data_IF_655979634827
#
_entry.id   IF_655979634827
#
_cell.length_a   1.000
_cell.length_b   1.000
_cell.length_c   1.000
_cell.angle_alpha   90.00
_cell.angle_beta   90.00
_cell.angle_gamma   90.00
#
_symmetry.space_group_name_H-M   'P 1'
#
loop_
_entity.id
_entity.type
_entity.pdbx_description
1 polymer ?
#
# COMPACT_ATOMS: atom_id res chain seq x y z
N UNK A 1 -6.99 21.98 79.79
CA UNK A 1 -6.58 20.76 80.40
C UNK A 1 -5.90 19.93 79.03
N UNK A 2 -4.67 19.90 78.87
CA UNK A 2 -3.99 18.56 79.33
C UNK A 2 -4.57 17.44 78.63
N UNK A 3 -3.60 16.60 78.02
CA UNK A 3 -2.06 16.64 77.42
C UNK A 3 -1.71 15.65 75.99
N UNK A 4 -1.12 16.27 75.32
CA UNK A 4 0.67 15.75 75.50
C UNK A 4 1.12 14.03 75.63
N UNK A 5 1.83 13.48 74.77
CA UNK A 5 2.85 12.68 74.93
C UNK A 5 3.57 12.20 73.91
N UNK A 6 3.91 12.26 73.11
CA UNK A 6 5.49 12.85 73.38
C UNK A 6 6.27 11.84 72.04
N UNK A 7 7.49 12.65 71.54
CA UNK A 7 8.93 11.96 70.83
C UNK A 7 9.31 11.16 70.48
N UNK A 8 9.93 11.01 69.30
CA UNK A 8 11.61 10.78 69.27
C UNK A 8 12.13 10.45 67.94
N UNK A 9 12.95 11.80 68.10
CA UNK A 9 14.44 11.79 67.53
C UNK A 9 14.57 11.44 65.79
N UNK A 10 15.14 12.68 65.05
CA UNK A 10 15.57 12.20 64.00
C UNK A 10 16.92 11.73 64.08
N UNK A 11 18.09 12.42 62.78
CA UNK A 11 17.82 11.87 61.23
C UNK A 11 19.30 11.32 60.61
N UNK A 12 19.49 11.96 59.59
CA UNK A 12 20.61 11.18 58.29
C UNK A 12 20.32 10.30 57.65
N UNK A 13 20.69 10.30 56.08
CA UNK A 13 21.19 11.38 55.21
C UNK A 13 22.36 10.53 55.00
N UNK A 14 22.42 10.78 53.42
CA UNK A 14 22.98 10.57 52.18
C UNK A 14 23.76 9.31 51.78
N UNK A 15 24.05 9.39 50.66
CA UNK A 15 25.11 9.25 49.28
C UNK A 15 25.86 8.14 49.34
N UNK A 16 25.97 7.41 47.89
CA UNK A 16 27.19 6.75 47.50
C UNK A 16 27.04 5.48 47.37
N UNK A 17 27.07 4.74 45.94
CA UNK A 17 27.83 4.44 45.16
C UNK A 17 29.22 3.95 45.21
N UNK A 18 29.61 2.82 44.83
CA UNK A 18 30.65 2.28 44.56
C UNK A 18 31.14 0.86 45.48
N UNK A 19 31.53 -0.10 45.60
CA UNK A 19 31.72 -1.12 44.75
C UNK A 19 31.54 -2.81 45.36
N UNK A 20 31.59 -3.69 44.11
CA UNK A 20 32.84 -4.41 43.74
C UNK A 20 32.25 -5.59 42.94
N UNK A 21 33.55 -5.58 41.89
CA UNK A 21 33.33 -6.55 40.80
C UNK A 21 33.87 -7.86 41.50
N UNK A 22 33.44 -9.17 40.82
CA UNK A 22 34.11 -10.79 40.27
C UNK A 22 33.77 -11.74 41.42
N UNK A 23 32.70 -12.46 41.13
CA UNK A 23 32.99 -13.29 39.65
C UNK A 23 32.53 -14.76 39.70
N UNK A 24 31.62 -15.40 39.14
CA UNK A 24 31.23 -17.25 39.10
C UNK A 24 30.32 -17.09 37.89
N UNK A 25 30.74 -18.38 37.38
CA UNK A 25 30.26 -18.52 36.11
C UNK A 25 28.71 -19.11 36.22
N UNK A 26 27.75 -19.06 35.13
CA UNK A 26 26.54 -19.85 35.06
C UNK A 26 25.43 -19.10 34.31
N UNK A 27 25.40 -19.74 33.04
CA UNK A 27 25.38 -19.92 31.61
C UNK A 27 23.58 -19.01 31.66
N UNK A 28 23.75 -17.93 30.62
CA UNK A 28 22.42 -17.62 30.36
C UNK A 28 22.23 -16.88 29.37
N UNK A 29 21.03 -17.41 27.80
CA UNK A 29 20.83 -17.01 26.60
C UNK A 29 21.18 -15.59 26.44
N UNK A 30 22.61 -15.65 25.20
CA UNK A 30 21.88 -14.53 24.01
C UNK A 30 21.12 -14.05 23.43
N UNK A 31 19.99 -13.62 24.37
CA UNK A 31 19.03 -12.45 23.66
C UNK A 31 19.58 -11.65 22.95
N UNK A 32 19.87 -11.96 21.22
CA UNK A 32 20.01 -10.97 20.19
C UNK A 32 18.52 -10.04 19.78
N UNK A 33 18.24 -9.11 21.07
CA UNK A 33 16.92 -8.57 20.62
C UNK A 33 16.98 -7.76 19.34
N UNK A 34 16.04 -8.29 18.60
CA UNK A 34 15.85 -7.53 16.86
C UNK A 34 15.20 -6.63 17.13
N UNK A 35 16.18 -5.22 17.22
CA UNK A 35 15.67 -4.19 16.97
C UNK A 35 15.07 -4.06 15.65
N UNK A 36 13.30 -3.83 15.65
CA UNK A 36 12.77 -3.62 14.21
C UNK A 36 13.94 -2.65 13.74
N UNK A 37 14.13 -3.16 12.16
CA UNK A 37 14.93 -1.74 11.51
C UNK A 37 13.94 -0.60 11.61
N UNK A 38 14.33 0.30 12.02
CA UNK A 38 13.80 1.32 11.76
C UNK A 38 13.90 1.63 10.25
N UNK A 39 12.93 2.30 9.47
CA UNK A 39 12.79 2.60 8.02
C UNK A 39 13.80 3.84 8.02
N UNK A 40 15.06 3.63 8.26
CA UNK A 40 16.13 4.96 8.34
C UNK A 40 16.75 4.45 7.46
N UNK A 41 16.96 3.70 6.52
CA UNK A 41 17.94 3.44 5.30
C UNK A 41 17.16 3.75 4.08
N UNK A 42 16.21 5.02 4.09
CA UNK A 42 15.76 5.94 3.15
C UNK A 42 17.19 6.34 3.40
N UNK A 43 18.01 6.17 1.82
CA UNK A 43 19.15 7.21 1.68
C UNK A 43 18.14 8.44 1.48
N UNK A 44 19.41 9.84 2.82
CA UNK A 44 18.81 11.02 2.75
C UNK A 44 18.94 11.56 1.14
N UNK A 45 17.94 11.62 0.80
CA UNK A 45 17.70 12.33 -0.80
C UNK A 45 17.87 13.55 -0.57
N UNK A 46 18.34 14.74 -0.84
CA UNK A 46 18.75 15.97 -1.17
C UNK A 46 16.81 16.19 -1.10
N UNK A 47 16.84 17.14 -0.23
CA UNK A 47 15.57 17.40 0.60
C UNK A 47 14.70 18.35 -0.14
N UNK A 48 14.45 18.42 -1.67
CA UNK A 48 13.90 19.00 -2.68
C UNK A 48 13.90 18.97 -3.96
N UNK A 49 14.79 17.67 -4.67
CA UNK A 49 14.29 16.68 -6.17
C UNK A 49 13.86 16.06 -6.24
N UNK A 50 12.78 15.69 -6.92
CA UNK A 50 12.34 14.56 -7.64
C UNK A 50 13.43 14.05 -8.32
N UNK A 51 13.43 12.52 -8.06
CA UNK A 51 14.25 11.15 -8.73
C UNK A 51 13.88 10.89 -10.29
N UNK A 52 13.91 11.85 -11.38
CA UNK A 52 14.09 11.35 -12.50
C UNK A 52 15.31 11.30 -13.34
N UNK A 53 15.55 10.26 -14.06
CA UNK A 53 16.62 10.23 -15.15
C UNK A 53 16.37 11.30 -15.94
N UNK A 54 17.77 11.33 -16.16
CA UNK A 54 17.98 12.85 -17.10
C UNK A 54 18.15 11.88 -18.65
N UNK A 55 18.82 11.25 -19.12
CA UNK A 55 19.14 10.14 -20.09
C UNK A 55 18.74 8.86 -20.17
N UNK A 56 17.40 8.76 -19.99
CA UNK A 56 16.78 7.28 -20.08
C UNK A 56 17.21 6.12 -19.06
N UNK A 57 18.45 6.20 -18.40
CA UNK A 57 19.13 5.37 -17.49
C UNK A 57 18.17 6.05 -16.08
N UNK A 58 17.91 4.52 -15.30
CA UNK A 58 16.80 5.25 -14.36
C UNK A 58 17.95 4.30 -12.89
N UNK A 59 17.73 4.44 -11.95
CA UNK A 59 18.06 3.65 -10.57
C UNK A 59 17.24 2.58 -10.78
N UNK A 60 18.18 1.62 -10.74
CA UNK A 60 17.78 -0.12 -10.54
C UNK A 60 18.22 -0.99 -9.31
N UNK A 61 18.00 -1.66 -8.24
CA UNK A 61 18.49 -2.89 -7.54
C UNK A 61 18.97 -4.18 -8.86
N UNK A 62 20.35 -4.70 -8.58
CA UNK A 62 20.13 -5.98 -9.20
C UNK A 62 19.27 -6.85 -9.27
N UNK A 63 19.18 -7.47 -10.63
CA UNK A 63 17.89 -8.98 -9.88
C UNK A 63 18.28 -9.67 -9.71
N UNK A 64 17.30 -10.65 -8.59
CA UNK A 64 17.65 -11.92 -8.55
C UNK A 64 17.68 -12.53 -9.41
N UNK A 65 16.68 -12.73 -10.04
CA UNK A 65 16.08 -13.60 -11.27
C UNK A 65 15.98 -13.22 -12.87
N UNK A 66 16.61 -13.70 -13.61
CA UNK A 66 15.99 -13.13 -15.21
C UNK A 66 14.72 -13.50 -15.18
N UNK A 67 13.72 -13.67 -14.57
CA UNK A 67 12.35 -13.94 -14.69
C UNK A 67 11.82 -13.90 -13.42
N UNK A 68 10.44 -13.26 -13.12
CA UNK A 68 9.43 -13.36 -12.65
C UNK A 68 8.39 -13.58 -12.37
N UNK A 69 8.48 -15.11 -11.93
CA UNK A 69 6.49 -15.70 -11.62
C UNK A 69 5.96 -15.24 -10.50
N UNK A 70 4.79 -14.64 -11.76
CA UNK A 70 3.54 -14.05 -10.83
C UNK A 70 2.47 -14.36 -10.78
N UNK A 71 1.61 -14.62 -9.39
CA UNK A 71 0.41 -14.92 -9.59
C UNK A 71 -0.55 -14.00 -8.64
N UNK A 72 -1.88 -13.25 -9.72
CA UNK A 72 -2.88 -12.63 -9.47
C UNK A 72 -3.66 -13.41 -8.61
N UNK A 73 -4.22 -12.48 -7.82
CA UNK A 73 -4.83 -13.67 -7.16
C UNK A 73 -6.65 -12.81 -6.94
N UNK A 74 -7.69 -13.37 -7.78
CA UNK A 74 -8.79 -12.83 -7.48
C UNK A 74 -9.86 -13.80 -7.10
N UNK A 75 -9.48 -13.33 -5.36
CA UNK A 75 -9.93 -13.86 -4.74
C UNK A 75 -11.31 -13.20 -3.50
N UNK A 76 -12.23 -13.51 -2.51
CA UNK A 76 -13.53 -13.13 -2.02
C UNK A 76 -12.99 -11.99 -1.32
N UNK A 77 -13.85 -10.42 -1.72
CA UNK A 77 -13.90 -9.70 -0.44
C UNK A 77 -15.08 -10.13 0.12
N UNK A 78 -14.85 -10.33 1.49
CA UNK A 78 -15.75 -10.19 3.05
C UNK A 78 -15.63 -9.21 3.47
N UNK A 79 -16.84 -8.24 3.41
CA UNK A 79 -16.81 -7.19 4.53
C UNK A 79 -17.13 -7.41 5.70
N UNK A 80 -16.44 -6.84 6.58
CA UNK A 80 -16.81 -7.17 8.37
C UNK A 80 -18.00 -7.05 7.95
N UNK A 81 -19.10 -7.55 8.73
CA UNK A 81 -20.67 -6.67 9.54
C UNK A 81 -20.16 -6.00 11.02
N UNK A 82 -19.20 -7.00 11.60
CA UNK A 82 -19.53 -6.46 12.91
C UNK A 82 -18.28 -5.71 13.10
N UNK A 83 -18.15 -4.51 13.47
CA UNK A 83 -17.18 -3.66 13.33
C UNK A 83 -16.70 -3.00 14.77
N UNK A 84 -17.95 -3.61 15.64
CA UNK A 84 -17.67 -3.55 17.10
C UNK A 84 -16.54 -4.58 17.74
N UNK A 85 -16.77 -5.38 16.86
CA UNK A 85 -15.55 -6.92 17.27
C UNK A 85 -15.16 -7.30 15.96
N UNK A 86 -14.36 -6.74 15.26
CA UNK A 86 -14.05 -6.92 13.93
C UNK A 86 -12.81 -7.76 13.82
N UNK A 87 -12.63 -8.97 14.84
CA UNK A 87 -11.00 -9.71 14.90
C UNK A 87 -11.43 -10.61 14.47
N UNK A 88 -13.09 -11.76 14.65
CA UNK A 88 -13.04 -13.40 13.80
C UNK A 88 -12.99 -12.99 12.66
N UNK A 89 -13.92 -12.24 12.15
CA UNK A 89 -14.06 -11.99 10.66
C UNK A 89 -13.11 -11.55 9.75
N UNK A 90 -12.13 -10.88 10.46
CA UNK A 90 -11.02 -9.98 9.76
C UNK A 90 -10.13 -11.45 9.80
N UNK A 91 -9.81 -12.25 10.97
CA UNK A 91 -9.07 -13.19 10.99
C UNK A 91 -9.19 -14.62 9.75
N UNK A 92 -10.53 -14.86 9.76
CA UNK A 92 -10.90 -15.91 8.50
C UNK A 92 -10.40 -15.30 7.23
N UNK A 93 -10.93 -14.04 7.61
CA UNK A 93 -10.13 -13.41 5.86
C UNK A 93 -8.85 -13.29 5.37
N UNK A 94 -8.18 -13.06 6.72
CA UNK A 94 -6.35 -13.74 6.80
C UNK A 94 -5.84 -15.01 6.34
N UNK A 95 -6.64 -15.76 7.28
CA UNK A 95 -6.18 -17.35 7.41
C UNK A 95 -6.76 -17.76 5.64
N UNK A 96 -8.04 -17.10 5.06
CA UNK A 96 -7.92 -17.37 3.87
C UNK A 96 -7.00 -17.26 2.56
N UNK A 97 -6.14 -15.54 2.97
CA UNK A 97 -5.49 -15.03 1.78
C UNK A 97 -4.36 -16.04 2.29
N UNK A 98 -3.64 -16.68 3.77
CA UNK A 98 -2.84 -17.51 3.84
C UNK A 98 -3.02 -19.01 3.57
N UNK A 99 -3.87 -19.43 3.36
CA UNK A 99 -3.94 -21.01 2.49
C UNK A 99 -4.00 -20.50 1.11
N UNK A 100 -4.11 -19.51 0.23
CA UNK A 100 -4.17 -18.95 -0.88
C UNK A 100 -2.88 -19.03 -1.29
N UNK A 101 -2.24 -18.66 -0.45
CA UNK A 101 -0.72 -18.10 -0.47
C UNK A 101 0.04 -19.36 -0.59
N UNK A 102 -0.40 -20.40 -0.24
CA UNK A 102 0.01 -21.89 0.25
C UNK A 102 -0.45 -22.80 -1.34
N UNK A 103 -1.33 -22.33 -1.93
CA UNK A 103 -1.77 -23.17 -2.90
C UNK A 103 -1.21 -22.72 -4.07
N UNK A 104 -0.78 -21.09 -3.48
CA UNK A 104 -0.18 -20.44 -5.32
C UNK A 104 1.21 -20.72 -5.67
N UNK A 105 1.53 -21.12 -4.06
CA UNK A 105 3.06 -21.75 -4.69
C UNK A 105 3.23 -23.76 -4.29
N UNK A 106 2.00 -24.02 -4.31
CA UNK A 106 2.08 -25.22 -4.99
C UNK A 106 2.14 -25.88 -6.18
N UNK A 107 1.41 -26.32 -7.05
CA UNK A 107 1.31 -26.51 -8.32
C UNK A 107 1.22 -25.17 -9.11
N UNK A 108 2.01 -24.73 -9.83
CA UNK A 108 3.02 -25.15 -10.64
C UNK A 108 4.17 -25.23 -10.34
N UNK A 109 4.37 -24.73 -9.23
CA UNK A 109 5.83 -24.24 -8.27
C UNK A 109 5.71 -22.62 -7.52
N UNK A 110 6.96 -22.37 -6.79
CA UNK A 110 6.96 -21.00 -6.31
C UNK A 110 6.81 -20.43 -7.16
N UNK A 111 6.21 -19.27 -6.57
CA UNK A 111 6.04 -17.69 -7.16
C UNK A 111 7.40 -16.98 -6.95
N UNK A 112 7.67 -16.03 -7.55
CA UNK A 112 8.42 -14.79 -7.01
C UNK A 112 7.43 -13.64 -6.35
N UNK A 113 6.68 -13.39 -6.89
CA UNK A 113 5.39 -12.49 -6.77
C UNK A 113 3.86 -12.55 -6.58
N UNK A 114 3.22 -12.87 -5.59
CA UNK A 114 1.95 -12.93 -5.04
C UNK A 114 0.69 -11.54 -4.90
N UNK A 115 -0.30 -11.25 -5.69
CA UNK A 115 -0.51 -10.13 -5.59
C UNK A 115 -2.65 -10.51 -5.45
N UNK A 116 -2.68 -9.56 -4.17
CA UNK A 116 -4.28 -9.85 -4.01
C UNK A 116 -4.93 -8.49 -4.60
N UNK A 117 -6.36 -8.39 -4.24
CA UNK A 117 -6.96 -7.32 -4.60
C UNK A 117 -7.18 -5.88 -3.30
N UNK A 118 -7.81 -5.26 -3.50
CA UNK A 118 -8.25 -4.59 -2.38
C UNK A 118 -9.01 -4.61 -1.39
N UNK A 119 -8.73 -4.66 -0.12
CA UNK A 119 -9.54 -4.87 0.75
C UNK A 119 -9.59 -6.52 1.13
N UNK A 120 -8.72 -7.65 0.92
CA UNK A 120 -8.92 -9.18 1.06
C UNK A 120 -9.16 -9.10 2.50
N UNK A 121 -8.59 -8.37 3.77
CA UNK A 121 -8.60 -8.59 5.03
C UNK A 121 -10.15 -7.87 5.91
N UNK A 122 -10.44 -6.75 5.61
CA UNK A 122 -11.47 -6.26 6.57
C UNK A 122 -12.97 -6.18 5.14
N UNK A 123 -12.87 -6.39 3.72
CA UNK A 123 -13.98 -6.07 2.61
C UNK A 123 -14.06 -4.73 2.86
N UNK A 124 -15.19 -4.34 2.01
CA UNK A 124 -15.99 -3.23 2.37
C UNK A 124 -17.09 -2.86 2.50
N UNK A 125 -17.79 -1.93 2.69
CA UNK A 125 -19.21 -1.47 3.39
C UNK A 125 -19.03 0.20 3.31
N UNK A 126 -20.32 0.52 3.30
CA UNK A 126 -20.60 1.86 3.47
C UNK A 126 -20.22 2.21 5.14
N UNK A 127 -19.50 2.06 5.59
CA UNK A 127 -19.40 2.29 6.94
C UNK A 127 -19.18 4.10 7.04
N UNK A 128 -19.38 4.36 8.33
CA UNK A 128 -18.50 5.81 8.96
C UNK A 128 -17.33 5.66 9.15
N UNK A 129 -16.73 6.69 8.42
CA UNK A 129 -15.12 7.21 8.84
C UNK A 129 -14.87 6.71 10.42
N UNK A 130 -15.58 6.51 11.87
CA UNK A 130 -15.56 5.78 12.68
C UNK A 130 -15.12 4.66 13.02
N UNK A 131 -16.54 3.87 12.13
CA UNK A 131 -16.65 2.47 11.48
C UNK A 131 -15.44 1.53 10.87
N UNK A 132 -15.30 2.42 9.88
CA UNK A 132 -14.07 1.43 8.93
C UNK A 132 -12.73 1.60 10.09
N UNK A 133 -12.70 2.88 11.15
CA UNK A 133 -11.39 3.25 11.61
C UNK A 133 -10.97 1.67 12.69
N UNK A 134 -12.04 1.30 12.83
CA UNK A 134 -12.26 0.01 14.31
C UNK A 134 -11.59 -1.24 13.03
N UNK A 135 -12.05 -1.16 11.80
CA UNK A 135 -11.18 -2.79 11.07
C UNK A 135 -9.78 -2.28 9.99
N UNK A 136 -9.81 -1.12 9.79
CA UNK A 136 -8.57 -0.35 9.38
C UNK A 136 -7.24 -0.88 10.27
N UNK A 137 -6.46 -2.05 9.51
CA UNK A 137 -5.23 -2.15 10.06
C UNK A 137 -4.05 -1.15 10.19
N UNK A 138 -2.84 -1.48 11.05
CA UNK A 138 -1.95 -0.80 11.16
C UNK A 138 -0.80 -1.54 10.31
N UNK A 139 0.18 -0.54 9.73
CA UNK A 139 1.24 -1.55 8.94
C UNK A 139 2.59 -0.51 9.49
N UNK A 140 3.58 -1.78 9.97
CA UNK A 140 3.53 -2.93 10.26
C UNK A 140 2.34 -3.54 11.44
N UNK A 141 2.03 -4.45 11.40
CA UNK A 141 0.88 -4.80 12.34
C UNK A 141 0.76 -6.31 12.13
N UNK A 142 -0.59 -7.17 13.00
CA UNK A 142 -0.67 -8.50 13.15
C UNK A 142 -0.72 -8.95 11.48
N UNK A 143 -1.65 -8.36 10.94
CA UNK A 143 -2.00 -8.92 9.79
C UNK A 143 -0.50 -9.19 8.80
N UNK A 144 -0.04 -8.00 8.76
CA UNK A 144 1.63 -7.70 7.70
C UNK A 144 2.21 -8.73 8.61
N UNK A 145 2.17 -8.95 9.80
CA UNK A 145 3.60 -10.23 10.05
C UNK A 145 2.92 -11.56 9.91
N UNK A 146 1.98 -11.76 9.93
CA UNK A 146 1.29 -13.10 9.49
C UNK A 146 1.68 -13.49 8.26
N UNK A 147 1.40 -12.37 7.22
CA UNK A 147 1.45 -12.46 5.71
C UNK A 147 3.40 -12.55 5.46
N UNK A 148 3.99 -11.54 6.16
CA UNK A 148 4.91 -11.59 6.71
C UNK A 148 6.18 -13.07 6.58
N UNK A 149 5.38 -13.63 7.67
CA UNK A 149 5.51 -15.78 7.46
C UNK A 149 5.39 -15.95 6.89
N UNK A 150 4.81 -16.19 6.19
CA UNK A 150 4.70 -16.52 4.37
C UNK A 150 5.50 -15.96 3.27
N UNK A 151 5.58 -14.80 3.24
CA UNK A 151 6.34 -14.02 2.15
C UNK A 151 8.09 -14.62 2.46
N UNK A 152 8.43 -15.26 3.72
CA UNK A 152 9.40 -15.51 4.21
C UNK A 152 9.31 -17.02 3.98
N UNK A 153 8.86 -17.95 3.98
CA UNK A 153 8.36 -19.63 3.99
C UNK A 153 8.68 -19.69 2.43
N UNK A 154 8.26 -18.84 1.89
CA UNK A 154 8.45 -19.13 0.29
C UNK A 154 9.64 -18.58 -0.63
N UNK A 155 10.21 -17.26 0.27
CA UNK A 155 11.13 -16.30 -0.40
C UNK A 155 10.14 -15.59 -1.71
N UNK A 156 9.08 -15.08 -1.40
CA UNK A 156 7.97 -14.26 -2.33
C UNK A 156 8.05 -12.86 -1.89
N UNK A 157 7.79 -11.59 -2.91
CA UNK A 157 6.72 -11.05 -2.71
C UNK A 157 5.10 -11.05 -2.46
N UNK A 158 4.74 -10.75 -1.73
CA UNK A 158 3.41 -10.29 -1.40
C UNK A 158 2.92 -9.13 -1.21
N UNK A 159 1.52 -8.69 -2.02
CA UNK A 159 1.09 -7.51 -2.26
C UNK A 159 -0.68 -7.39 -2.26
N UNK A 160 -1.23 -6.42 -1.37
CA UNK A 160 -2.49 -6.43 -1.19
C UNK A 160 -2.67 -4.65 -0.84
N UNK A 161 -4.04 -4.42 -1.30
CA UNK A 161 -4.81 -2.80 -0.88
C UNK A 161 -5.79 -3.71 0.31
N UNK A 162 -5.11 -2.54 0.97
CA UNK A 162 -5.72 -2.20 2.49
C UNK A 162 -6.17 -0.44 3.19
N UNK A 163 -7.20 -0.64 3.80
CA UNK A 163 -7.06 0.53 4.63
C UNK A 163 -6.27 0.77 5.81
N UNK A 164 -5.73 1.92 5.91
CA UNK A 164 -4.90 1.81 7.01
C UNK A 164 -4.84 3.13 8.15
N UNK A 165 -4.60 2.73 9.00
CA UNK A 165 -4.33 4.05 10.25
C UNK A 165 -2.85 4.13 10.55
N UNK A 166 -2.66 5.29 10.30
CA UNK A 166 -1.30 5.78 10.86
C UNK A 166 -1.16 6.64 12.27
N UNK A 167 -0.29 6.49 13.32
CA UNK A 167 -0.33 7.19 14.16
C UNK A 167 -0.07 8.63 14.05
N UNK A 168 0.86 9.07 13.32
CA UNK A 168 1.41 10.82 12.36
C UNK A 168 0.05 11.01 11.71
N UNK A 169 -1.07 10.38 11.50
CA UNK A 169 -2.00 10.50 10.80
C UNK A 169 -3.21 10.41 10.95
N UNK A 170 -3.50 11.52 13.21
CA UNK A 170 -4.19 10.68 13.19
C UNK A 170 -5.98 10.79 12.65
N UNK A 171 -6.69 9.82 13.10
CA UNK A 171 -7.98 9.73 12.49
C UNK A 171 -8.51 9.68 11.19
N UNK A 172 -7.23 10.07 10.23
CA UNK A 172 -7.03 9.96 8.50
C UNK A 172 -7.61 8.49 8.30
N UNK A 173 -7.80 8.20 7.38
CA UNK A 173 -8.15 6.97 6.70
C UNK A 173 -7.66 6.61 5.59
N UNK A 174 -6.74 6.26 5.58
CA UNK A 174 -5.92 6.06 4.27
C UNK A 174 -6.02 4.70 3.56
N UNK A 175 -5.67 4.68 2.56
CA UNK A 175 -5.95 3.29 1.74
C UNK A 175 -4.31 3.14 0.59
N UNK A 176 -3.94 1.92 1.50
CA UNK A 176 -2.29 2.04 1.29
C UNK A 176 -2.57 0.24 0.23
N UNK A 177 -1.71 0.45 -0.60
CA UNK A 177 -1.34 -1.03 -1.17
C UNK A 177 0.22 -1.21 -0.75
N UNK A 178 0.30 -2.50 -0.04
CA UNK A 178 1.24 -2.63 0.68
C UNK A 178 2.48 -3.88 0.21
N UNK A 179 3.27 -4.01 0.52
CA UNK A 179 4.63 -5.00 -0.49
C UNK A 179 5.09 -5.22 0.74
N UNK A 180 5.03 -7.08 0.53
CA UNK A 180 5.95 -7.68 1.78
C UNK A 180 6.90 -8.14 1.12
N UNK A 181 8.19 -8.12 1.57
CA UNK A 181 9.29 -8.68 0.73
C UNK A 181 9.78 -10.44 1.37
N UNK A 182 10.12 -10.72 0.75
CA UNK A 182 10.81 -12.27 0.92
C UNK A 182 11.59 -12.22 2.36
N UNK A 183 12.09 -11.62 3.43
CA UNK A 183 12.03 -11.61 4.17
C UNK A 183 11.29 -11.11 5.36
N UNK A 184 10.15 -11.30 5.09
CA UNK A 184 9.22 -10.73 5.94
C UNK A 184 8.68 -9.71 6.22
N UNK A 185 9.69 -8.99 5.74
CA UNK A 185 9.38 -7.31 6.35
C UNK A 185 8.45 -6.64 5.33
N UNK A 186 7.50 -5.56 5.62
CA UNK A 186 7.32 -4.86 4.87
C UNK A 186 7.98 -3.42 3.94
N UNK A 187 8.46 -3.82 2.76
CA UNK A 187 8.85 -3.12 1.80
C UNK A 187 8.80 -1.78 1.50
N UNK A 188 7.17 -2.28 1.11
CA UNK A 188 6.94 -0.51 0.55
C UNK A 188 5.55 -0.72 1.27
N UNK A 189 4.78 0.82 2.02
CA UNK A 189 3.77 1.01 2.34
C UNK A 189 3.30 2.49 1.34
N UNK A 190 2.72 2.02 -0.04
CA UNK A 190 2.22 3.13 -0.54
C UNK A 190 1.06 3.69 -0.57
N UNK A 191 0.91 4.96 -0.50
CA UNK A 191 -0.68 5.67 -0.43
C UNK A 191 -1.06 5.80 -1.78
N UNK A 192 -2.37 5.67 -1.46
CA UNK A 192 -3.37 6.03 -2.68
C UNK A 192 -3.00 7.64 -2.72
N UNK A 193 -2.27 7.91 -4.41
CA UNK A 193 -1.58 9.45 -4.39
C UNK A 193 -2.36 10.31 -4.97
N UNK A 194 -4.06 9.90 -5.10
CA UNK A 194 -5.03 10.92 -5.16
C UNK A 194 -6.52 9.94 -5.54
N UNK A 195 -7.55 10.73 -4.84
CA UNK A 195 -8.73 9.93 -4.65
C UNK A 195 -9.37 10.62 -5.60
N UNK A 196 -10.53 9.89 -6.62
CA UNK A 196 -11.60 10.24 -7.38
C UNK A 196 -12.36 10.85 -6.64
N UNK A 197 -12.60 12.07 -7.04
CA UNK A 197 -13.73 12.95 -6.06
C UNK A 197 -14.86 13.40 -6.91
N UNK A 198 -16.46 13.03 -6.41
CA UNK A 198 -17.39 13.17 -6.89
C UNK A 198 -17.54 11.39 -7.50
N UNK A 199 -17.26 10.80 -6.88
CA UNK A 199 -17.83 9.41 -7.46
C UNK A 199 -19.17 9.04 -7.69
N UNK A 200 -20.26 9.12 -6.73
CA UNK A 200 -21.69 9.24 -7.05
C UNK A 200 -21.95 10.69 -6.47
N UNK A 201 -23.44 10.99 -6.80
CA UNK A 201 -23.70 12.14 -6.60
C UNK A 201 -24.56 11.84 -5.16
N UNK A 202 -24.24 12.84 -4.70
CA UNK A 202 -24.60 12.51 -2.43
C UNK A 202 -23.92 11.38 -1.89
N UNK A 203 -22.81 10.81 -2.28
CA UNK A 203 -21.74 9.99 -2.00
C UNK A 203 -20.38 10.20 -2.44
N UNK A 204 -19.47 10.24 -1.65
CA UNK A 204 -18.29 10.81 -2.13
C UNK A 204 -17.10 9.76 -1.21
N UNK A 205 -15.45 9.04 -2.04
CA UNK A 205 -14.93 8.20 -1.53
C UNK A 205 -14.67 9.34 -0.45
N UNK A 206 -14.23 9.03 1.08
CA UNK A 206 -13.47 9.73 2.18
C UNK A 206 -12.15 9.19 2.53
N UNK A 207 -11.38 8.49 2.05
CA UNK A 207 -10.28 7.92 2.25
C UNK A 207 -9.59 9.02 1.41
N UNK A 208 -8.11 9.11 2.85
CA UNK A 208 -7.27 9.95 2.28
C UNK A 208 -6.00 9.77 1.47
N UNK A 209 -5.78 10.12 0.48
CA UNK A 209 -4.43 9.93 -0.09
C UNK A 209 -3.57 11.32 -0.13
N UNK A 210 -2.16 10.98 -0.76
CA UNK A 210 -1.08 11.79 -0.77
C UNK A 210 -1.82 13.39 -0.73
N UNK A 211 -2.13 13.74 -1.96
CA UNK A 211 -3.17 14.60 -2.70
C UNK A 211 -3.95 15.28 -1.72
N UNK A 212 -4.72 14.73 -1.01
CA UNK A 212 -5.59 15.49 -0.04
C UNK A 212 -5.54 16.05 1.36
N UNK A 213 -3.81 15.38 1.67
CA UNK A 213 -2.66 16.20 2.19
C UNK A 213 -1.13 16.91 1.79
N UNK A 214 -1.27 17.03 0.72
CA UNK A 214 0.01 17.05 -0.02
C UNK A 214 1.07 18.16 0.65
N UNK A 215 1.12 19.32 1.35
CA UNK A 215 1.89 20.06 1.86
C UNK A 215 2.40 19.37 2.79
N UNK A 216 1.46 18.88 3.85
CA UNK A 216 1.77 18.13 5.14
C UNK A 216 2.77 17.01 4.92
N UNK A 217 2.61 16.30 3.68
CA UNK A 217 3.03 14.54 3.25
C UNK A 217 4.42 15.40 2.88
N UNK A 218 4.81 15.82 2.17
CA UNK A 218 6.11 16.62 1.25
C UNK A 218 6.64 17.19 2.59
N UNK A 219 6.37 17.97 3.77
CA UNK A 219 6.95 18.26 4.77
C UNK A 219 7.54 17.08 5.59
N UNK A 220 6.64 15.65 5.74
CA UNK A 220 6.62 14.93 6.12
C UNK A 220 8.09 13.71 5.79
N UNK A 221 7.61 13.55 4.42
CA UNK A 221 8.09 12.52 3.51
C UNK A 221 9.40 13.11 2.01
N UNK A 222 8.91 14.38 2.12
CA UNK A 222 10.00 15.17 1.24
C UNK A 222 9.03 14.92 -0.17
N UNK A 223 9.61 15.38 -1.63
CA UNK A 223 8.87 15.81 -2.64
C UNK A 223 8.99 14.59 -3.61
N UNK A 224 10.18 13.51 -3.29
CA UNK A 224 10.28 12.60 -3.77
C UNK A 224 9.55 11.26 -3.46
N UNK A 225 8.89 11.69 -2.64
CA UNK A 225 8.09 10.83 -1.90
C UNK A 225 6.41 10.27 -2.78
N UNK A 226 6.39 11.62 -2.84
CA UNK A 226 4.71 11.61 -3.28
C UNK A 226 4.89 10.80 -4.61
N UNK A 227 5.28 10.60 -5.30
CA UNK A 227 5.35 9.78 -6.88
C UNK A 227 6.32 8.50 -6.20
N UNK A 228 5.46 7.57 -5.56
CA UNK A 228 6.38 6.57 -4.64
C UNK A 228 6.93 5.16 -5.89
N UNK A 229 7.95 5.05 -5.70
CA UNK A 229 9.08 3.82 -6.48
C UNK A 229 9.22 3.01 -5.67
N UNK A 230 9.06 1.67 -5.21
CA UNK A 230 10.01 0.91 -4.46
C UNK A 230 10.82 0.05 -5.42
N UNK A 231 12.51 0.26 -4.89
CA UNK A 231 12.82 -0.78 -5.94
C UNK A 231 13.49 -1.75 -5.06
N UNK A 232 13.40 -2.73 -5.96
CA UNK A 232 13.22 -4.60 -5.33
C UNK A 232 14.12 -5.37 -6.46
N UNK A 233 14.57 -6.31 -6.13
CA UNK A 233 15.06 -7.72 -6.33
C UNK A 233 14.48 -7.98 -7.72
N UNK A 234 13.43 -7.98 -7.82
CA UNK A 234 12.64 -8.49 -8.81
C UNK A 234 11.73 -7.31 -9.86
N UNK A 235 12.30 -5.49 -9.29
CA UNK A 235 11.63 -4.55 -10.06
C UNK A 235 11.71 -3.28 -9.24
N UNK A 236 11.34 -2.68 -10.40
CA UNK A 236 10.82 -1.29 -9.97
C UNK A 236 9.57 -1.06 -9.51
N UNK A 237 8.74 -1.25 -8.40
CA UNK A 237 7.60 -1.44 -8.16
C UNK A 237 6.81 -0.23 -7.54
N UNK A 238 5.36 -0.18 -8.51
CA UNK A 238 4.46 0.74 -7.13
C UNK A 238 3.20 -0.29 -7.02
N UNK A 239 3.05 -0.36 -6.12
CA UNK A 239 1.97 -0.88 -5.03
C UNK A 239 0.93 -0.17 -4.90
N UNK A 240 0.86 1.59 -5.43
CA UNK A 240 -0.18 2.45 -5.00
C UNK A 240 -1.72 2.28 -5.65
N UNK A 241 -2.87 2.58 -5.57
CA UNK A 241 -3.89 2.36 -5.72
C UNK A 241 -4.53 3.85 -6.73
N UNK A 242 -3.99 3.35 -7.84
CA UNK A 242 -4.49 4.55 -9.08
C UNK A 242 -5.17 4.04 -10.16
N UNK A 243 -6.66 4.06 -9.80
CA UNK A 243 -7.46 4.13 -11.16
C UNK A 243 -7.78 5.11 -11.62
N UNK A 244 -7.40 5.39 -12.97
CA UNK A 244 -8.27 6.29 -14.01
C UNK A 244 -7.23 7.23 -13.68
N UNK A 245 -5.92 7.40 -13.35
CA UNK A 245 -5.30 8.30 -13.16
C UNK A 245 -3.70 7.99 -14.24
N UNK A 246 -3.71 7.73 -15.41
CA UNK A 246 -2.80 7.48 -16.60
C UNK A 246 -1.55 8.70 -16.34
N UNK A 247 -2.04 10.55 -16.08
CA UNK A 247 -1.18 10.85 -15.94
C UNK A 247 0.26 10.46 -14.89
N UNK A 248 -0.51 10.39 -13.97
CA UNK A 248 0.39 9.47 -13.00
C UNK A 248 0.89 8.63 -12.68
N UNK A 249 0.46 7.72 -13.22
CA UNK A 249 1.72 6.58 -14.42
C UNK A 249 2.29 6.95 -14.96
N UNK A 250 2.17 7.92 -15.73
CA UNK A 250 3.14 8.22 -16.95
C UNK A 250 4.12 8.82 -15.90
N UNK A 251 4.42 9.62 -15.16
CA UNK A 251 5.18 10.11 -13.87
C UNK A 251 6.27 9.30 -13.52
N UNK A 252 5.10 8.15 -13.12
CA UNK A 252 6.09 7.06 -12.33
C UNK A 252 6.86 6.10 -13.21
N UNK A 253 6.54 6.32 -14.43
CA UNK A 253 6.95 5.66 -15.72
C UNK A 253 8.37 6.35 -15.60
N UNK A 254 8.54 7.59 -15.80
CA UNK A 254 9.72 8.58 -15.91
C UNK A 254 10.48 8.26 -14.90
N UNK A 255 9.85 8.10 -13.44
CA UNK A 255 10.67 7.68 -12.29
C UNK A 255 11.17 6.46 -12.04
N UNK A 256 11.17 5.48 -13.64
CA UNK A 256 11.72 4.78 -13.38
C UNK A 256 10.67 2.92 -12.99
N UNK A 257 9.38 3.42 -12.74
CA UNK A 257 8.79 2.18 -12.44
C UNK A 257 8.64 1.39 -13.60
N UNK A 258 8.93 0.26 -13.40
CA UNK A 258 8.89 -1.28 -14.17
C UNK A 258 7.66 -1.99 -13.89
N UNK A 259 7.22 -2.43 -12.86
CA UNK A 259 5.82 -3.26 -12.51
C UNK A 259 5.15 -2.39 -11.48
N UNK A 260 3.76 -2.54 -12.52
CA UNK A 260 2.52 -1.46 -11.87
C UNK A 260 1.77 -2.32 -11.11
N UNK A 261 1.60 -2.96 -9.76
CA UNK A 261 0.42 -3.37 -8.99
C UNK A 261 -0.66 -2.72 -8.57
N UNK A 262 -1.32 -3.47 -9.26
CA UNK A 262 -2.75 -1.89 -8.84
C UNK A 262 -3.77 -2.89 -8.52
N UNK A 263 -3.93 -2.96 -7.12
CA UNK A 263 -5.61 -3.75 -6.64
C UNK A 263 -6.76 -2.60 -6.34
N UNK A 264 -8.03 -3.52 -6.40
CA UNK A 264 -9.49 -2.52 -6.58
C UNK A 264 -10.49 -3.88 -5.89
N UNK A 265 -11.33 -2.79 -5.16
CA UNK A 265 -12.42 -3.63 -4.64
C UNK A 265 -13.59 -2.90 -5.79
N UNK A 266 -13.53 -2.13 -6.63
CA UNK A 266 -14.30 -1.45 -7.42
C UNK A 266 -14.06 -1.89 -8.78
N UNK A 267 -13.28 -2.58 -8.89
CA UNK A 267 -13.26 -3.57 -10.88
C UNK A 267 -12.27 -2.56 -11.30
N UNK A 268 -10.95 -2.47 -11.83
CA UNK A 268 -10.22 -2.49 -12.98
C UNK A 268 -11.35 -2.22 -14.20
N UNK A 269 -11.17 -1.40 -14.93
CA UNK A 269 -11.35 -1.61 -16.46
C UNK A 269 -9.96 -2.08 -17.21
N UNK A 270 -10.45 -3.46 -17.98
CA UNK A 270 -9.33 -3.69 -18.80
C UNK A 270 -8.28 -2.95 -19.83
N UNK A 271 -9.38 -2.62 -20.30
CA UNK A 271 -9.21 -1.23 -21.68
C UNK A 271 -8.21 -0.02 -21.15
N UNK A 272 -8.59 0.30 -19.99
CA UNK A 272 -7.85 1.72 -19.11
C UNK A 272 -6.51 0.72 -18.75
N UNK A 273 -6.55 -0.23 -18.36
CA UNK A 273 -5.18 -0.95 -17.87
C UNK A 273 -4.24 -1.36 -19.19
N UNK A 274 -4.60 -1.87 -20.41
CA UNK A 274 -4.05 -2.06 -21.17
C UNK A 274 -3.75 -0.37 -21.86
N UNK A 275 -4.60 0.42 -22.17
CA UNK A 275 -4.05 1.64 -22.13
C UNK A 275 -2.55 2.48 -21.67
N UNK A 276 -2.87 1.80 -20.42
CA UNK A 276 -1.49 2.62 -18.84
C UNK A 276 -0.87 1.63 -19.56
N UNK A 277 -0.79 0.22 -19.50
CA UNK A 277 0.53 -0.33 -19.55
C UNK A 277 1.30 -0.50 -21.02
N UNK A 278 0.66 -0.21 -22.08
CA UNK A 278 1.42 -0.65 -22.85
C UNK A 278 1.99 1.47 -23.65
N UNK A 279 1.21 2.56 -23.36
CA UNK A 279 1.40 3.86 -23.05
C UNK A 279 2.59 4.35 -22.69
N UNK A 280 2.91 3.45 -21.22
CA UNK A 280 3.93 3.78 -20.35
C UNK A 280 5.12 2.64 -20.43
N UNK A 281 4.99 1.73 -21.24
CA UNK A 281 5.93 0.62 -21.89
C UNK A 281 6.38 0.23 -20.18
N UNK A 282 5.33 -0.37 -19.68
CA UNK A 282 5.27 -1.10 -18.14
C UNK A 282 4.72 -2.79 -18.05
N UNK A 283 5.21 -3.76 -17.31
CA UNK A 283 4.16 -4.40 -16.70
C UNK A 283 3.22 -3.85 -15.88
N UNK A 284 1.88 -4.38 -16.15
CA UNK A 284 1.12 -3.68 -15.28
C UNK A 284 0.25 -5.36 -14.80
N UNK A 285 -0.26 -5.61 -13.56
CA UNK A 285 -0.88 -6.21 -12.62
C UNK A 285 -2.37 -5.53 -12.16
N UNK A 286 -3.31 -6.23 -12.19
CA UNK A 286 -4.36 -5.41 -11.60
C UNK A 286 -5.25 -6.64 -11.22
N UNK A 287 -5.32 -6.60 -9.90
CA UNK A 287 -6.54 -7.37 -9.06
C UNK A 287 -7.41 -7.52 -8.67
N UNK A 288 -8.67 -7.63 -8.94
CA UNK A 288 -9.91 -7.51 -8.55
C UNK A 288 -10.48 -8.41 -8.12
N UNK A 289 -11.43 -8.07 -7.23
CA UNK A 289 -11.72 -9.53 -6.42
C UNK A 289 -12.50 -10.81 -7.35
N UNK A 290 -13.23 -11.51 -6.34
CA UNK A 290 -14.27 -12.45 -6.98
C UNK A 290 -15.63 -11.89 -6.60
N UNK A 291 -16.62 -12.25 -7.58
CA UNK A 291 -17.93 -12.80 -6.86
C UNK A 291 -18.19 -13.09 -5.41
N UNK A 292 -18.80 -12.17 -4.41
CA UNK A 292 -18.60 -12.42 -3.02
C UNK A 292 -20.57 -12.01 -2.89
N UNK A 293 -21.14 -13.62 -3.05
CA UNK A 293 -22.72 -13.64 -2.81
C UNK A 293 -23.43 -12.67 -1.62
N UNK A 294 -22.26 -13.00 -0.74
CA UNK A 294 -22.50 -12.88 1.17
C UNK A 294 -22.10 -11.54 1.33
N UNK A 295 -21.99 -10.33 0.03
CA UNK A 295 -21.39 -9.59 0.44
C UNK A 295 -23.14 -8.34 0.12
N UNK A 296 -23.51 -7.35 1.85
CA UNK A 296 -24.67 -6.95 1.14
C UNK A 296 -24.49 -5.31 0.80
N UNK A 297 -25.30 -5.31 0.18
CA UNK A 297 -25.29 -3.54 -0.38
C UNK A 297 -25.31 -3.35 -1.83
N UNK A 298 -25.07 -4.50 -2.37
CA UNK A 298 -24.25 -4.45 -3.82
C UNK A 298 -24.33 -5.76 -4.56
N UNK A 299 -24.89 -5.92 -6.43
CA UNK A 299 -25.14 -7.33 -7.14
C UNK A 299 -24.17 -7.63 -6.89
N UNK A 300 -24.02 -8.67 -6.59
CA UNK A 300 -22.69 -10.14 -6.70
C UNK A 300 -21.47 -9.90 -7.32
N UNK A 301 -21.31 -9.44 -8.91
CA UNK A 301 -21.18 -8.67 -9.78
C UNK A 301 -20.31 -7.71 -9.67
N UNK A 302 -20.41 -6.58 -8.72
CA UNK A 302 -19.89 -5.53 -8.54
C UNK A 302 -18.72 -5.32 -8.33
N UNK A 303 -17.99 -4.98 -9.27
CA UNK A 303 -16.52 -5.12 -9.01
C UNK A 303 -15.41 -6.24 -9.47
N UNK A 304 -16.51 -7.10 -9.42
CA UNK A 304 -16.31 -8.92 -9.84
C UNK A 304 -15.11 -9.29 -10.91
N UNK A 305 -14.30 -10.38 -10.87
CA UNK A 305 -13.73 -10.47 -12.11
C UNK A 305 -12.74 -9.74 -12.79
N UNK A 306 -12.00 -10.00 -14.09
CA UNK A 306 -11.04 -9.03 -14.83
C UNK A 306 -9.69 -9.01 -14.35
N UNK A 307 -9.30 -9.62 -13.21
CA UNK A 307 -7.92 -9.71 -12.58
C UNK A 307 -6.96 -10.23 -14.07
N UNK A 308 -5.85 -9.47 -14.39
CA UNK A 308 -4.94 -9.77 -15.56
C UNK A 308 -4.09 -8.96 -15.39
N UNK A 309 -2.92 -9.60 -15.98
CA UNK A 309 -1.58 -8.73 -16.55
C UNK A 309 -1.47 -8.46 -18.03
N UNK A 310 -0.88 -7.20 -17.67
CA UNK A 310 -0.52 -6.89 -19.28
C UNK A 310 0.92 -6.60 -19.41
N UNK A 311 1.01 -6.63 -20.50
CA UNK A 311 2.66 -6.53 -21.08
C UNK A 311 2.89 -5.54 -21.59
N UNK A 312 4.47 -4.81 -21.59
CA UNK A 312 4.63 -3.30 -22.11
C UNK A 312 4.05 -3.33 -23.28
N UNK A 313 3.59 -3.80 -23.65
CA UNK A 313 2.81 -3.40 -25.69
C UNK A 313 1.09 -3.17 -25.17
N UNK A 314 0.95 -3.43 -24.07
CA UNK A 314 -0.91 -3.20 -23.77
C UNK A 314 -1.18 -4.57 -23.89
N UNK A 315 -0.71 -5.58 -24.13
CA UNK A 315 -1.10 -7.06 -24.67
C UNK A 315 -1.86 -7.52 -23.24
N UNK A 316 -2.71 -8.23 -23.16
CA UNK A 316 -3.34 -9.41 -22.03
C UNK A 316 -1.60 -10.66 -22.27
N UNK A 317 -0.83 -10.65 -21.03
CA UNK A 317 -0.37 -11.72 -20.84
C UNK A 317 -0.94 -13.12 -19.83
N UNK A 318 -2.28 -12.59 -19.24
CA UNK A 318 -2.93 -14.00 -18.68
C UNK A 318 -4.22 -12.72 -17.88
N UNK A 319 -5.30 -13.21 -18.08
CA UNK A 319 -6.90 -12.74 -17.47
C UNK A 319 -7.60 -14.15 -16.97
N UNK A 320 -8.38 -13.13 -15.91
CA UNK A 320 -9.53 -14.44 -15.40
C UNK A 320 -10.44 -15.03 -16.33
N UNK A 321 -10.63 -16.19 -16.10
CA UNK A 321 -11.74 -16.58 -17.11
C UNK A 321 -13.27 -16.75 -16.82
N UNK A 322 -13.17 -16.41 -15.17
CA UNK A 322 -14.60 -16.54 -14.49
C UNK A 322 -14.50 -14.61 -13.34
N UNK A 323 -16.01 -14.84 -12.88
CA UNK A 323 -15.86 -14.05 -11.69
C UNK A 323 -15.80 -14.79 -10.72
N UNK A 324 -15.60 -15.80 -10.65
CA UNK A 324 -15.52 -16.56 -9.30
C UNK A 324 -13.60 -16.94 -8.86
N UNK A 325 -13.18 -17.24 -8.00
CA UNK A 325 -11.72 -17.26 -7.31
C UNK A 325 -10.69 -17.85 -8.09
N UNK A 326 -9.98 -17.28 -8.62
CA UNK A 326 -8.92 -17.73 -9.50
C UNK A 326 -7.92 -17.23 -9.60
N UNK A 327 -6.43 -18.29 -9.95
CA UNK A 327 -5.02 -17.73 -9.71
C UNK A 327 -4.62 -17.55 -11.32
N UNK A 328 -4.49 -15.89 -11.34
CA UNK A 328 -3.93 -15.91 -12.89
C UNK A 328 -2.34 -15.68 -12.87
N UNK A 329 -1.56 -16.77 -13.56
CA UNK A 329 -0.16 -16.55 -13.80
C UNK A 329 0.48 -16.39 -15.24
N UNK A 330 1.14 -15.20 -14.86
CA UNK A 330 2.54 -15.10 -16.19
C UNK A 330 3.75 -15.31 -15.54
N UNK A 331 4.82 -15.71 -16.49
CA UNK A 331 6.42 -15.12 -15.97
C UNK A 331 6.61 -13.64 -17.01
N UNK A 332 7.00 -12.96 -16.24
CA UNK A 332 7.85 -11.51 -16.64
C UNK A 332 9.17 -12.06 -16.90
N UNK A 333 9.43 -11.64 -18.66
CA UNK A 333 10.58 -11.83 -18.34
C UNK A 333 11.95 -10.76 -18.12
N UNK A 334 12.12 -9.90 -16.65
CA UNK A 334 12.75 -8.85 -16.50
C UNK A 334 13.90 -8.15 -16.89
N UNK A 335 14.60 -9.81 -16.67
CA UNK A 335 16.49 -9.21 -17.84
C UNK A 335 15.58 -8.51 -18.96
N UNK A 336 14.92 -9.35 -20.06
CA UNK A 336 14.88 -8.88 -21.01
C UNK A 336 14.28 -7.27 -21.44
N UNK A 337 13.54 -7.48 -20.34
CA UNK A 337 12.69 -6.05 -20.35
C UNK A 337 13.57 -4.85 -20.00
N UNK A 338 14.47 -4.86 -19.08
CA UNK A 338 15.56 -4.23 -18.87
C UNK A 338 16.25 -3.66 -19.87
N UNK A 339 16.58 -4.76 -20.64
CA UNK A 339 17.82 -4.29 -22.00
C UNK A 339 16.73 -3.14 -23.00
N UNK A 340 15.63 -3.69 -23.15
CA UNK A 340 14.93 -3.42 -24.22
C UNK A 340 14.03 -1.84 -23.34
N UNK A 341 13.89 -1.51 -22.33
CA UNK A 341 12.83 -0.50 -21.66
C UNK A 341 14.02 0.65 -21.62
N UNK A 342 13.18 1.59 -22.36
CA UNK A 342 13.29 3.03 -21.92
C UNK A 342 12.46 3.72 -21.06
N UNK A 343 12.91 4.89 -20.62
CA UNK A 343 11.75 5.43 -20.19
C UNK A 343 10.75 5.86 -21.14
N UNK A 344 9.75 6.65 -20.92
CA UNK A 344 8.79 7.16 -22.23
C UNK A 344 9.21 7.86 -22.72
N UNK A 345 9.74 8.11 -24.55
CA UNK A 345 10.53 8.49 -25.01
C UNK A 345 10.07 10.05 -25.76
N UNK A 346 9.24 9.86 -25.37
CA UNK A 346 8.17 10.41 -26.58
C UNK A 346 7.36 11.36 -25.98
N UNK A 347 7.29 12.05 -24.76
CA UNK A 347 6.57 13.02 -24.14
C UNK A 347 7.10 14.70 -24.45
N UNK A 348 6.69 15.33 -25.35
CA UNK A 348 6.76 16.65 -25.73
C UNK A 348 6.77 17.58 -24.20
N UNK A 349 7.44 17.42 -23.35
CA UNK A 349 7.08 18.43 -22.59
C UNK A 349 7.50 19.95 -22.53
N UNK A 350 8.04 20.66 -23.81
CA UNK A 350 8.27 21.58 -23.83
C UNK A 350 6.69 22.41 -24.28
N UNK A 351 6.36 21.40 -25.13
CA UNK A 351 4.68 21.97 -25.37
C UNK A 351 4.10 21.52 -24.07
N UNK A 352 3.90 20.96 -23.01
CA UNK A 352 2.97 20.31 -22.62
C UNK A 352 3.20 21.39 -21.65
N UNK A 353 4.31 21.33 -20.68
CA UNK A 353 4.38 22.24 -19.37
C UNK A 353 3.73 23.73 -19.16
N UNK A 354 3.72 24.89 -20.31
CA UNK A 354 2.65 25.67 -20.46
C UNK A 354 1.23 25.89 -20.15
N UNK A 355 0.91 24.48 -20.79
CA UNK A 355 -0.61 24.15 -20.39
C UNK A 355 -0.70 23.83 -18.90
N UNK A 356 0.35 22.63 -18.14
CA UNK A 356 0.25 22.42 -17.11
C UNK A 356 0.51 22.77 -15.91
N UNK A 357 1.17 24.00 -15.88
CA UNK A 357 1.62 25.58 -15.07
C UNK A 357 0.33 26.02 -15.23
N UNK A 358 -0.65 26.22 -15.72
CA UNK A 358 -1.19 27.33 -15.72
C UNK A 358 -2.83 26.35 -15.69
N UNK A 359 -2.98 24.67 -15.73
CA UNK A 359 -3.84 24.40 -15.75
C UNK A 359 -4.36 23.98 -13.91
N UNK A 360 -5.65 24.50 -13.59
CA UNK A 360 -6.23 24.38 -12.00
C UNK A 360 -7.27 23.09 -12.01
N UNK A 361 -7.08 21.97 -11.46
CA UNK A 361 -7.97 20.66 -11.64
C UNK A 361 -9.28 21.04 -10.71
N UNK A 362 -10.32 20.49 -11.22
CA UNK A 362 -11.22 20.39 -10.11
C UNK A 362 -11.49 20.89 -8.46
N UNK A 363 -10.18 19.70 -8.21
CA UNK A 363 -10.32 19.86 -6.48
C UNK A 363 -9.08 19.63 -6.40
N UNK A 364 -8.79 20.92 -5.65
CA UNK A 364 -7.51 21.13 -5.24
C UNK A 364 -6.40 20.44 -3.90
N UNK A 365 -5.19 20.26 -3.98
CA UNK A 365 -4.60 19.60 -2.95
C UNK A 365 -5.18 20.26 -1.39
N UNK A 366 -4.96 19.29 -0.90
CA UNK A 366 -4.71 19.59 0.69
C UNK A 366 -6.39 19.42 1.37
N UNK A 367 -7.59 18.88 0.62
CA UNK A 367 -8.94 18.78 0.72
C UNK A 367 -9.46 18.44 2.02
N UNK A 368 -8.23 17.44 2.67
CA UNK A 368 -8.54 17.02 4.10
C UNK A 368 -7.47 17.33 4.91
N UNK A 369 -6.48 18.43 5.00
CA UNK A 369 -5.60 18.94 5.91
C UNK A 369 -6.31 19.37 7.26
N UNK A 370 -7.87 20.44 7.16
CA UNK A 370 -8.14 20.51 8.20
C UNK A 370 -9.92 20.25 8.33
N UNK A 371 -10.08 19.17 7.88
CA UNK A 371 -11.87 18.69 7.68
C UNK A 371 -11.28 16.83 7.50
N UNK A 372 -11.78 16.58 8.20
CA UNK A 372 -12.14 14.78 7.86
C UNK A 372 -13.69 14.60 7.90
N UNK A 373 -13.92 14.05 6.74
CA UNK A 373 -15.76 13.80 6.86
C UNK A 373 -15.94 12.87 7.73
N UNK A 374 -16.85 12.28 7.89
CA UNK A 374 -17.62 11.83 8.74
C UNK A 374 -18.09 10.26 8.33
N UNK A 375 -18.64 10.40 7.11
CA UNK A 375 -18.42 9.76 6.07
C UNK A 375 -19.39 9.88 4.92
N UNK A 376 -19.39 9.19 3.84
CA UNK A 376 -19.54 9.79 2.09
C UNK A 376 -20.49 10.49 1.89
N UNK A 377 -21.87 10.69 2.71
CA UNK A 377 -22.87 12.01 2.33
C UNK A 377 -21.73 13.52 2.60
N UNK A 378 -21.13 13.24 3.70
CA UNK A 378 -20.47 14.29 4.57
C UNK A 378 -19.18 14.72 3.75
N UNK A 379 -18.32 13.81 3.18
CA UNK A 379 -17.62 13.84 2.02
C UNK A 379 -18.18 14.71 1.07
N UNK A 380 -19.00 14.37 -0.12
CA UNK A 380 -20.04 14.86 -0.87
C UNK A 380 -19.99 16.39 -1.13
N UNK A 381 -20.67 16.75 0.37
CA UNK A 381 -20.83 17.97 0.56
C UNK A 381 -19.76 18.71 0.85
N UNK A 382 -18.89 18.09 1.30
CA UNK A 382 -17.29 19.05 1.75
C UNK A 382 -16.67 19.26 0.97
N UNK A 383 -16.36 18.14 -0.09
CA UNK A 383 -15.87 18.38 -1.40
C UNK A 383 -16.25 19.12 -2.77
N UNK A 384 -17.66 19.06 -2.59
CA UNK A 384 -18.38 19.80 -3.64
C UNK A 384 -18.26 21.24 -3.24
N UNK A 385 -18.37 21.70 -1.76
CA UNK A 385 -17.88 23.18 -1.26
C UNK A 385 -16.46 23.99 -1.51
N UNK A 386 -15.68 22.73 -1.99
CA UNK A 386 -14.29 23.83 -1.84
C UNK A 386 -13.71 23.25 -3.28
N UNK A 387 -14.68 22.38 -4.33
CA UNK A 387 -14.30 22.41 -5.89
C UNK A 387 -14.02 23.69 -6.57
N UNK A 388 -13.07 24.11 -7.46
CA UNK A 388 -12.89 25.45 -7.91
C UNK A 388 -13.63 25.00 -9.17
N UNK A 389 -14.10 24.67 -9.81
CA UNK A 389 -15.47 25.20 -10.96
C UNK A 389 -16.15 23.84 -10.65
#
# INVERSE_FOLDING_TARGET
MSEKLGKKDSPESLRRRQLLTAGSAGAVALALGGRAARADDAAAGDGGSVSVAADGEYERVPLRKDTVRVTAVQSFMRAVRNTQNPGPEMKANLDHMLDLIDQANGFPGRQDLICFHEQPIMGWNPWTREEVLRVAIEIPGPETEALGKKAKEYGCYITFGTYAKDPDWPGHLLLNGVLIGPEGNVVANHWKTNNIRGFIPGWDIFTTGIYDVLDRYREMYGEDAVLQVARTDIGNISCSITPRQPDVIRALAMKGLEIRLSSSSGGYSLTEAQVIAGHNRLWSVVCNQSVSPEQPGFPEFSGSGDTAIFDPRGTIAARARSVHEEFIRTTIPMAAFRRTRTIPPGVPMEMLQPVYDRYVPRNGPNSQASYLPADGADASRHFGSIRNW
#
